data_IF_554646960566
#
_entry.id   IF_554646960566
#
_cell.length_a   1.000
_cell.length_b   1.000
_cell.length_c   1.000
_cell.angle_alpha   90.00
_cell.angle_beta   90.00
_cell.angle_gamma   90.00
#
_symmetry.space_group_name_H-M   'P 1'
#
loop_
_entity.id
_entity.type
_entity.pdbx_description
1 polymer ?
#
# COMPACT_ATOMS: atom_id res chain seq x y z
N UNK A 1 -11.92 -10.52 13.76
CA UNK A 1 -12.39 -8.94 13.35
C UNK A 1 -12.24 -7.92 14.10
N UNK A 2 -11.62 -6.88 13.82
CA UNK A 2 -11.10 -5.80 14.89
C UNK A 2 -12.20 -4.60 14.89
N UNK A 3 -12.36 -4.54 16.08
CA UNK A 3 -13.72 -3.62 16.21
C UNK A 3 -13.40 -1.65 15.76
N UNK A 4 -14.09 -1.38 14.52
CA UNK A 4 -13.76 -0.10 14.14
C UNK A 4 -14.65 1.21 15.17
N UNK A 5 -13.63 1.99 15.37
CA UNK A 5 -14.28 3.06 17.07
C UNK A 5 -15.47 3.21 16.61
N UNK A 6 -16.73 3.65 17.38
CA UNK A 6 -17.70 4.44 17.06
C UNK A 6 -17.53 6.11 16.76
N UNK A 7 -18.54 6.52 16.40
CA UNK A 7 -18.23 8.12 16.14
C UNK A 7 -18.00 9.38 17.79
N UNK A 8 -18.31 8.10 18.45
CA UNK A 8 -17.10 9.37 19.80
C UNK A 8 -16.14 9.12 19.89
N UNK A 9 -15.45 10.29 19.76
CA UNK A 9 -13.92 10.69 20.04
C UNK A 9 -13.12 9.45 20.87
N UNK A 10 -12.49 8.15 20.53
CA UNK A 10 -11.61 7.88 21.07
C UNK A 10 -10.37 8.06 20.67
N UNK A 11 -9.94 8.78 21.38
CA UNK A 11 -8.48 8.75 21.93
C UNK A 11 -7.61 7.94 22.75
N UNK A 12 -6.55 7.53 22.35
CA UNK A 12 -5.69 6.28 22.93
C UNK A 12 -4.29 7.02 22.58
N UNK A 13 -3.51 6.86 23.91
CA UNK A 13 -2.17 6.39 23.74
C UNK A 13 -1.74 5.11 24.13
N UNK A 14 -1.02 4.82 23.38
CA UNK A 14 -0.02 3.31 23.08
C UNK A 14 1.48 3.20 23.30
N UNK A 15 1.73 3.03 24.10
CA UNK A 15 3.51 2.76 23.82
C UNK A 15 3.62 1.59 23.88
N UNK A 16 4.60 1.29 23.11
CA UNK A 16 5.43 0.30 22.38
C UNK A 16 6.38 -0.70 23.22
N UNK A 17 6.85 -2.30 24.10
CA UNK A 17 7.64 -2.38 24.81
C UNK A 17 8.67 -2.86 23.48
N UNK A 18 9.77 -3.66 24.10
CA UNK A 18 10.57 -4.18 23.30
C UNK A 18 10.68 -5.02 22.34
N UNK A 19 9.32 -6.04 22.07
CA UNK A 19 9.04 -7.17 21.44
C UNK A 19 8.33 -5.79 20.01
N UNK A 20 7.51 -5.30 20.15
CA UNK A 20 7.18 -4.27 19.05
C UNK A 20 8.33 -3.35 17.82
N UNK A 21 8.82 -2.59 19.43
CA UNK A 21 9.87 -2.37 18.23
C UNK A 21 11.12 -3.20 17.81
N UNK A 22 11.18 -4.22 18.12
CA UNK A 22 11.95 -5.27 17.45
C UNK A 22 11.14 -5.78 16.22
N UNK A 23 10.36 -6.00 16.34
CA UNK A 23 9.33 -6.15 14.99
C UNK A 23 9.26 -5.11 13.97
N UNK A 24 9.03 -4.21 14.74
CA UNK A 24 9.44 -3.11 13.64
C UNK A 24 10.48 -3.01 12.69
N UNK A 25 11.62 -3.23 13.27
CA UNK A 25 12.88 -3.21 12.83
C UNK A 25 13.08 -4.21 12.17
N UNK A 26 12.96 -5.62 12.22
CA UNK A 26 12.96 -6.47 11.46
C UNK A 26 11.90 -6.35 10.11
N UNK A 27 10.68 -5.68 10.53
CA UNK A 27 9.94 -5.41 9.21
C UNK A 27 10.53 -4.83 8.02
N UNK A 28 10.91 -3.23 8.68
CA UNK A 28 11.46 -2.33 8.10
C UNK A 28 13.30 -2.56 7.18
N UNK A 29 13.45 -3.37 8.34
CA UNK A 29 15.41 -4.47 7.74
C UNK A 29 14.85 -4.67 6.33
N UNK A 30 13.56 -5.78 6.22
CA UNK A 30 12.86 -6.54 5.06
C UNK A 30 12.61 -5.76 3.91
N UNK A 31 11.85 -4.76 4.28
CA UNK A 31 11.59 -3.61 3.44
C UNK A 31 12.71 -2.92 2.56
N UNK A 32 13.31 -2.36 3.31
CA UNK A 32 14.89 -1.83 2.97
C UNK A 32 15.62 -2.62 2.18
N UNK A 33 16.06 -4.15 2.23
CA UNK A 33 16.58 -4.31 1.44
C UNK A 33 15.63 -4.63 0.13
N UNK A 34 14.85 -4.84 0.12
CA UNK A 34 13.87 -4.64 -1.40
C UNK A 34 13.85 -3.32 -1.72
N UNK A 35 13.85 -2.08 -1.32
CA UNK A 35 13.93 -0.77 -1.93
C UNK A 35 15.23 -1.01 -2.47
N UNK A 36 16.42 -1.23 -1.85
CA UNK A 36 17.61 -0.68 -2.17
C UNK A 36 18.02 -1.35 -3.55
N UNK A 37 17.40 -2.97 -3.71
CA UNK A 37 17.52 -3.38 -5.00
C UNK A 37 16.96 -2.58 -6.13
N UNK A 38 15.63 -1.94 -5.26
CA UNK A 38 14.98 -1.26 -6.58
C UNK A 38 15.38 -0.15 -6.74
N UNK A 39 15.88 0.75 -6.15
CA UNK A 39 17.16 2.12 -6.15
C UNK A 39 18.17 2.09 -6.92
N UNK A 40 18.22 0.78 -6.90
CA UNK A 40 19.70 0.88 -7.81
C UNK A 40 19.82 0.30 -9.23
N UNK A 41 18.27 -0.13 -9.75
CA UNK A 41 17.48 0.03 -10.96
C UNK A 41 17.14 1.21 -11.49
N UNK A 42 17.47 2.21 -10.51
CA UNK A 42 16.91 3.75 -10.80
C UNK A 42 15.15 4.04 -10.41
N UNK A 43 14.97 2.97 -9.60
CA UNK A 43 13.39 3.06 -9.31
C UNK A 43 13.46 4.00 -7.41
N UNK A 44 11.81 4.46 -7.74
CA UNK A 44 11.54 5.63 -6.27
C UNK A 44 10.45 4.40 -5.87
N UNK A 45 10.68 3.32 -4.83
CA UNK A 45 9.86 2.73 -4.20
C UNK A 45 9.34 3.64 -2.81
N UNK A 46 9.25 3.54 -2.06
CA UNK A 46 8.12 3.60 -0.73
C UNK A 46 7.52 2.30 -0.40
N UNK A 47 7.34 2.78 1.20
CA UNK A 47 6.75 1.64 1.82
C UNK A 47 5.32 2.33 2.22
N UNK A 48 4.46 1.54 2.62
CA UNK A 48 3.56 2.42 3.38
C UNK A 48 2.68 1.77 4.27
N UNK A 49 1.40 1.82 5.57
CA UNK A 49 1.10 1.29 6.34
C UNK A 49 1.64 1.12 7.43
N UNK A 50 1.35 0.19 8.32
CA UNK A 50 1.81 -0.11 9.39
C UNK A 50 3.49 -0.05 9.53
N UNK A 51 3.86 -0.27 8.50
CA UNK A 51 5.42 -0.09 8.39
C UNK A 51 6.26 1.16 8.24
N UNK A 52 5.33 1.53 8.11
CA UNK A 52 5.98 3.70 7.57
C UNK A 52 5.29 4.05 8.77
N UNK A 53 3.84 3.81 9.51
CA UNK A 53 3.26 4.48 10.75
C UNK A 53 4.16 3.58 12.37
N UNK A 54 4.58 2.74 11.92
CA UNK A 54 4.95 2.10 13.10
C UNK A 54 4.03 0.90 14.35
N UNK A 55 3.04 1.26 13.85
CA UNK A 55 1.93 -0.02 14.75
C UNK A 55 1.37 -1.29 14.19
N UNK A 56 3.07 -1.78 14.26
CA UNK A 56 2.92 -3.43 13.52
C UNK A 56 2.35 -4.08 14.40
N UNK A 57 2.30 -5.44 13.93
CA UNK A 57 1.97 -6.75 14.48
C UNK A 57 2.31 -7.81 13.86
N UNK A 58 2.45 -9.10 14.30
CA UNK A 58 3.10 -10.11 13.75
C UNK A 58 1.83 -10.71 12.63
N UNK A 59 0.82 -10.11 12.15
CA UNK A 59 0.62 -10.05 10.94
C UNK A 59 0.40 -8.98 10.02
N UNK A 60 1.27 -7.69 10.08
CA UNK A 60 1.66 -6.71 9.24
C UNK A 60 2.44 -7.33 7.84
N UNK A 61 1.76 -6.96 7.10
CA UNK A 61 2.65 -7.23 5.78
C UNK A 61 3.46 -5.87 5.00
N UNK A 62 4.79 -6.30 4.95
CA UNK A 62 5.68 -5.12 3.88
C UNK A 62 4.99 -5.31 2.17
N UNK A 63 4.53 -3.79 2.01
CA UNK A 63 4.04 -3.29 0.76
C UNK A 63 5.21 -2.38 0.84
N UNK A 64 6.05 -2.50 -0.73
CA UNK A 64 6.93 -2.49 -1.04
C UNK A 64 6.11 -1.71 -2.41
N UNK A 65 5.95 -0.61 -2.50
CA UNK A 65 5.24 0.11 -3.76
C UNK A 65 6.24 1.30 -4.97
N UNK A 66 6.14 1.57 -6.19
CA UNK A 66 6.66 1.89 -7.09
C UNK A 66 4.93 3.30 -7.47
N UNK A 67 5.73 4.18 -7.28
CA UNK A 67 4.47 5.36 -7.30
C UNK A 67 4.07 5.38 -8.89
N UNK A 68 4.93 5.28 -9.57
CA UNK A 68 4.57 5.17 -11.13
C UNK A 68 4.90 4.07 -12.41
N UNK A 69 4.57 4.38 -13.27
CA UNK A 69 4.49 2.67 -13.84
C UNK A 69 5.85 2.63 -14.42
N UNK A 70 6.17 0.95 -13.92
CA UNK A 70 7.37 0.98 -14.22
C UNK A 70 7.54 -0.54 -15.23
N UNK A 71 8.28 -0.82 -15.97
CA UNK A 71 8.72 -1.99 -16.74
C UNK A 71 8.31 -3.08 -15.72
N UNK A 72 7.76 -3.96 -16.05
CA UNK A 72 7.82 -5.23 -15.44
C UNK A 72 9.33 -6.28 -15.20
N UNK A 73 9.81 -6.01 -16.14
CA UNK A 73 11.13 -6.75 -16.61
C UNK A 73 12.31 -5.65 -15.76
N UNK A 74 12.50 -4.42 -15.65
CA UNK A 74 13.80 -4.25 -14.69
C UNK A 74 12.85 -4.08 -13.60
N UNK A 75 11.91 -4.08 -12.86
CA UNK A 75 11.94 -4.93 -11.55
C UNK A 75 11.76 -6.24 -11.22
N UNK A 76 11.47 -6.97 -12.27
CA UNK A 76 11.81 -8.30 -12.27
C UNK A 76 13.27 -8.74 -11.71
N UNK A 77 14.13 -8.13 -12.91
CA UNK A 77 15.72 -8.14 -12.86
C UNK A 77 16.07 -7.33 -11.53
N UNK A 78 15.57 -6.92 -11.15
CA UNK A 78 16.37 -5.83 -9.73
C UNK A 78 16.27 -7.14 -8.66
N UNK A 79 14.54 -7.77 -8.43
CA UNK A 79 14.64 -8.29 -7.50
C UNK A 79 15.90 -9.23 -7.48
N UNK A 80 15.50 -10.04 -8.96
CA UNK A 80 16.48 -11.39 -9.09
C UNK A 80 18.16 -11.00 -9.07
N UNK A 81 18.50 -9.75 -9.54
CA UNK A 81 19.62 -9.58 -9.20
C UNK A 81 20.35 -9.64 -7.66
N UNK A 82 18.91 -9.17 -6.79
CA UNK A 82 19.65 -9.22 -5.05
C UNK A 82 18.96 -10.38 -4.73
N UNK A 83 19.03 -11.25 -5.76
CA UNK A 83 18.77 -12.63 -5.28
C UNK A 83 17.37 -13.55 -4.34
N UNK A 84 16.26 -12.07 -4.68
CA UNK A 84 15.10 -12.48 -3.90
C UNK A 84 14.49 -13.48 -5.06
N UNK A 85 13.71 -14.39 -4.63
CA UNK A 85 13.12 -15.17 -5.27
C UNK A 85 11.51 -14.97 -5.58
N UNK A 86 10.91 -14.42 -6.58
CA UNK A 86 9.78 -14.65 -6.83
C UNK A 86 8.78 -15.89 -6.51
N UNK A 87 7.48 -15.88 -6.28
CA UNK A 87 6.97 -16.26 -5.36
C UNK A 87 5.73 -16.95 -6.45
N UNK A 88 5.01 -15.69 -6.45
CA UNK A 88 3.67 -15.28 -7.14
C UNK A 88 4.17 -13.69 -8.19
N UNK A 89 3.07 -13.75 -8.99
CA UNK A 89 2.56 -12.38 -9.79
C UNK A 89 1.60 -12.84 -10.59
N UNK A 90 0.94 -11.67 -9.70
CA UNK A 90 -0.43 -11.17 -9.57
C UNK A 90 -0.80 -9.74 -10.78
N UNK A 91 -1.78 -9.71 -11.21
CA UNK A 91 -2.47 -8.97 -11.98
C UNK A 91 -3.25 -8.60 -11.29
N UNK A 92 -3.57 -7.27 -10.64
CA UNK A 92 -4.64 -7.08 -9.73
C UNK A 92 -5.35 -5.33 -10.57
N UNK A 93 -6.65 -5.49 -10.72
CA UNK A 93 -8.01 -4.07 -10.78
C UNK A 93 -8.79 -3.91 -9.86
N UNK A 94 -8.59 -3.23 -9.02
CA UNK A 94 -9.58 -3.08 -7.56
C UNK A 94 -11.20 -2.84 -7.80
N UNK A 95 -11.12 -1.87 -8.91
CA UNK A 95 -12.11 -1.70 -9.65
C UNK A 95 -11.58 -1.06 -11.22
N UNK A 96 -13.00 -1.00 -12.00
CA UNK A 96 -12.77 -0.43 -13.69
C UNK A 96 -12.28 0.55 -13.75
N UNK A 97 -12.49 2.06 -12.88
CA UNK A 97 -11.85 3.15 -13.00
C UNK A 97 -10.31 3.41 -12.42
N UNK A 98 -9.85 2.68 -11.53
CA UNK A 98 -8.79 2.37 -10.98
C UNK A 98 -7.36 1.62 -12.17
N UNK A 99 -6.18 2.12 -11.42
CA UNK A 99 -5.04 1.76 -12.52
C UNK A 99 -5.16 0.04 -12.04
N UNK A 100 -4.95 -0.87 -13.22
CA UNK A 100 -4.41 -1.94 -13.00
C UNK A 100 -2.68 -1.96 -12.54
N UNK A 101 -2.57 -2.70 -11.24
CA UNK A 101 -1.39 -3.41 -10.88
C UNK A 101 -0.64 -4.17 -10.89
N UNK A 102 0.26 -4.60 -11.17
CA UNK A 102 1.38 -5.53 -10.99
C UNK A 102 1.28 -6.11 -9.12
N UNK A 103 1.34 -7.08 -8.79
CA UNK A 103 1.88 -7.58 -7.46
C UNK A 103 2.50 -8.73 -7.46
N UNK A 104 3.85 -8.44 -7.14
CA UNK A 104 4.94 -9.33 -7.23
C UNK A 104 4.89 -9.92 -5.46
N UNK A 105 5.04 -10.99 -5.22
CA UNK A 105 5.44 -11.86 -4.15
C UNK A 105 6.08 -12.24 -3.93
N UNK A 106 6.99 -11.91 -2.85
CA UNK A 106 8.66 -12.32 -2.79
C UNK A 106 8.51 -12.91 -1.38
N UNK A 107 7.76 -13.36 -0.70
CA UNK A 107 8.07 -14.04 0.52
C UNK A 107 7.12 -14.26 1.09
N UNK A 108 6.87 -14.83 2.77
CA UNK A 108 5.81 -14.70 3.16
C UNK A 108 5.31 -13.12 3.69
N UNK A 109 3.99 -12.75 3.06
CA UNK A 109 3.68 -11.38 3.76
C UNK A 109 4.75 -10.00 2.97
N UNK A 110 5.02 -10.23 1.88
CA UNK A 110 5.99 -8.94 1.55
C UNK A 110 5.88 -9.50 -0.06
N UNK A 111 5.72 -8.10 -1.07
CA UNK A 111 5.76 -7.76 -1.42
C UNK A 111 5.68 -6.51 -2.20
N UNK A 112 5.90 -6.65 -4.13
CA UNK A 112 6.46 -5.10 -4.72
C UNK A 112 5.41 -5.43 -5.60
N UNK A 113 4.82 -3.88 -5.35
CA UNK A 113 3.49 -3.49 -6.27
C UNK A 113 3.43 -2.31 -7.06
N UNK A 114 3.66 -2.11 -7.97
CA UNK A 114 3.54 -1.36 -9.10
C UNK A 114 2.30 -0.98 -10.10
N UNK A 115 2.04 0.02 -10.11
CA UNK A 115 0.70 0.54 -11.69
C UNK A 115 1.51 0.35 -12.45
N UNK A 116 0.48 -0.83 -13.56
CA UNK A 116 0.77 -0.47 -15.03
C UNK A 116 0.18 0.09 -16.17
N UNK A 117 -0.43 1.18 -15.62
CA UNK A 117 -0.82 2.84 -16.07
C UNK A 117 -0.76 3.25 -15.44
N UNK A 118 -0.75 4.91 -15.64
CA UNK A 118 -1.71 6.05 -15.03
C UNK A 118 -2.06 6.18 -13.72
N UNK A 119 -1.83 6.38 -12.81
CA UNK A 119 -2.90 6.56 -11.31
C UNK A 119 -3.55 7.64 -11.49
N UNK A 120 -4.55 7.56 -11.44
CA UNK A 120 -5.16 8.90 -11.05
C UNK A 120 -5.03 9.58 -9.43
N UNK A 121 -5.01 11.05 -9.08
CA UNK A 121 -4.85 11.38 -8.03
C UNK A 121 -5.08 10.21 -7.00
N UNK A 122 -6.43 10.52 -6.92
CA UNK A 122 -7.08 9.70 -5.04
C UNK A 122 -6.21 8.33 -5.21
N UNK A 123 -5.78 7.81 -6.07
CA UNK A 123 -5.17 6.28 -6.35
C UNK A 123 -3.59 6.45 -5.52
N UNK A 124 -3.13 7.56 -5.58
CA UNK A 124 -2.21 8.03 -5.34
C UNK A 124 -2.02 8.03 -4.17
N UNK A 125 -2.81 9.37 -3.91
CA UNK A 125 -3.39 9.47 -2.01
C UNK A 125 -3.56 8.68 -1.38
N UNK A 126 -4.55 7.16 -2.20
CA UNK A 126 -4.81 6.28 -0.68
C UNK A 126 -3.33 5.57 0.21
N UNK A 127 -1.96 5.57 -0.91
CA UNK A 127 -0.83 5.25 -0.40
C UNK A 127 0.00 6.01 0.67
N UNK A 128 -0.78 7.50 0.71
CA UNK A 128 -0.41 8.78 1.81
C UNK A 128 -1.52 8.69 2.81
N UNK A 129 -2.66 8.27 2.61
CA UNK A 129 -3.67 7.75 3.87
C UNK A 129 -3.40 6.92 4.83
N UNK A 130 -2.24 5.74 4.04
CA UNK A 130 -1.87 4.89 5.00
C UNK A 130 -0.47 5.37 6.02
N UNK A 131 0.17 6.71 5.04
CA UNK A 131 1.44 6.49 5.60
C UNK A 131 2.30 6.10 4.82
N UNK A 132 3.12 6.89 4.16
CA UNK A 132 4.28 6.33 3.17
C UNK A 132 5.89 7.02 3.63
N UNK A 133 6.74 6.19 3.56
CA UNK A 133 8.11 6.16 3.95
C UNK A 133 8.93 5.91 2.58
N UNK A 134 9.97 6.55 2.68
CA UNK A 134 11.15 6.44 1.41
C UNK A 134 12.18 5.50 2.02
N UNK A 135 13.32 5.20 1.37
CA UNK A 135 14.24 4.48 2.06
C UNK A 135 15.14 4.81 2.85
N UNK A 136 15.09 6.32 2.50
CA UNK A 136 15.84 7.36 3.41
C UNK A 136 15.54 7.90 4.92
N UNK A 137 13.85 7.83 5.07
CA UNK A 137 12.99 7.89 6.07
C UNK A 137 13.15 6.50 6.59
N UNK A 138 13.19 5.19 6.47
CA UNK A 138 13.67 3.78 7.08
C UNK A 138 14.94 4.40 7.68
N UNK A 139 16.06 4.42 7.10
CA UNK A 139 17.22 4.51 7.53
C UNK A 139 17.31 5.82 8.56
N UNK A 140 16.66 6.71 8.86
CA UNK A 140 16.42 7.51 9.68
C UNK A 140 15.53 7.09 10.97
N UNK A 141 14.94 6.64 10.46
CA UNK A 141 13.92 5.85 11.61
C UNK A 141 12.50 6.44 11.77
N UNK A 142 12.41 7.69 10.54
CA UNK A 142 11.41 8.37 10.80
C UNK A 142 10.00 7.53 10.87
N UNK A 143 9.14 7.51 11.28
CA UNK A 143 7.51 7.39 11.25
C UNK A 143 6.41 8.55 11.06
N UNK A 144 5.67 8.29 9.76
CA UNK A 144 5.13 9.04 9.90
C UNK A 144 3.38 8.87 10.16
N UNK A 145 2.46 9.51 10.38
CA UNK A 145 1.18 9.89 10.50
C UNK A 145 0.70 9.00 9.10
N UNK A 146 -0.59 8.28 9.47
CA UNK A 146 -1.46 7.91 8.59
C UNK A 146 -2.26 6.90 9.01
N UNK A 147 -3.53 6.75 8.29
CA UNK A 147 -4.72 6.27 8.63
C UNK A 147 -4.66 4.14 8.66
N UNK A 148 -4.93 3.73 9.67
CA UNK A 148 -5.39 2.31 9.80
C UNK A 148 -6.18 1.44 9.07
N UNK A 149 -5.93 0.23 9.00
CA UNK A 149 -7.30 0.01 8.69
C UNK A 149 -9.13 -0.38 9.12
N UNK A 150 -9.01 0.20 10.51
CA UNK A 150 -9.72 0.03 11.57
C UNK A 150 -10.21 1.80 11.32
N UNK A 151 -9.79 2.56 10.49
CA UNK A 151 -10.33 4.47 10.53
C UNK A 151 -9.37 4.63 11.73
N UNK A 152 -8.37 4.42 12.58
CA UNK A 152 -7.87 5.07 13.55
C UNK A 152 -6.49 6.13 12.36
N UNK A 153 -6.27 7.27 12.82
CA UNK A 153 -5.58 8.24 12.62
C UNK A 153 -4.53 7.84 13.33
N UNK A 154 -3.58 7.09 13.05
CA UNK A 154 -1.96 6.69 13.81
C UNK A 154 -0.89 8.29 14.01
N UNK A 155 -0.88 8.34 15.12
CA UNK A 155 0.45 9.80 14.99
C UNK A 155 1.69 9.38 15.97
N UNK A 156 2.63 9.25 15.07
CA UNK A 156 3.85 8.55 16.06
C UNK A 156 4.55 9.29 17.12
N UNK A 157 4.31 8.59 18.46
CA UNK A 157 5.28 9.61 19.20
C UNK A 157 6.68 8.72 19.99
N UNK A 158 7.40 9.28 20.04
CA UNK A 158 9.14 9.06 20.86
C UNK A 158 8.51 7.25 21.12
N UNK A 159 7.97 6.93 22.34
CA UNK A 159 7.63 6.20 22.81
C UNK A 159 6.56 5.13 22.39
N UNK A 160 5.80 5.35 21.52
CA UNK A 160 4.80 4.21 20.73
C UNK A 160 3.90 5.72 19.81
N UNK A 161 2.63 5.50 20.19
CA UNK A 161 2.16 6.08 18.81
C UNK A 161 0.45 7.25 19.78
N UNK A 162 0.00 7.91 19.03
CA UNK A 162 -1.47 8.13 19.67
C UNK A 162 -2.24 7.66 18.13
N UNK A 163 -3.45 7.26 18.74
CA UNK A 163 -4.70 6.82 17.86
C UNK A 163 -5.86 8.11 18.19
N UNK A 164 -6.91 8.02 17.04
CA UNK A 164 -7.67 8.91 17.12
C UNK A 164 -8.26 8.45 15.96
N UNK A 165 -10.15 8.09 16.34
CA UNK A 165 -10.81 8.29 15.18
C UNK A 165 -10.78 9.29 14.30
N UNK A 166 -10.96 8.38 12.70
CA UNK A 166 -11.17 9.39 11.59
C UNK A 166 -12.66 9.80 11.38
N UNK A 167 -13.77 9.21 11.52
CA UNK A 167 -14.81 9.43 11.02
C UNK A 167 -15.42 10.67 11.62
N UNK A 168 -16.48 11.60 11.10
CA UNK A 168 -16.50 12.87 11.11
C UNK A 168 -15.59 13.79 11.48
N UNK A 169 -14.25 13.33 11.32
CA UNK A 169 -12.82 14.21 10.94
C UNK A 169 -12.39 14.19 9.72
N UNK A 170 -13.02 13.92 8.98
CA UNK A 170 -12.24 13.65 7.51
C UNK A 170 -11.99 15.00 6.79
N UNK A 171 -12.08 16.36 7.26
CA UNK A 171 -11.24 17.12 6.92
C UNK A 171 -10.18 17.99 7.99
N UNK A 172 -10.25 17.33 9.14
CA UNK A 172 -9.19 17.51 9.86
C UNK A 172 -7.99 16.75 9.40
N UNK A 173 -8.27 15.29 9.34
CA UNK A 173 -7.37 14.30 9.11
C UNK A 173 -6.80 14.34 7.54
N UNK A 174 -7.72 15.19 6.56
CA UNK A 174 -7.29 15.71 5.42
C UNK A 174 -5.94 16.87 5.26
N UNK A 175 -6.14 17.42 6.51
CA UNK A 175 -5.03 18.17 6.37
C UNK A 175 -3.88 18.25 7.12
N UNK A 176 -3.84 17.47 8.32
CA UNK A 176 -2.62 16.58 8.99
C UNK A 176 -1.98 15.91 7.90
N UNK A 177 -3.12 14.78 7.03
CA UNK A 177 -1.86 14.39 6.04
C UNK A 177 -1.82 15.07 4.94
N UNK A 178 -2.04 16.20 4.61
CA UNK A 178 -1.90 16.98 3.42
C UNK A 178 -2.36 16.20 1.99
N UNK A 179 -3.59 15.87 2.49
CA UNK A 179 -4.62 14.90 1.29
C UNK A 179 -5.82 15.81 0.85
N UNK A 180 -6.14 15.53 -0.09
CA UNK A 180 -7.61 15.44 -0.44
C UNK A 180 -8.71 15.31 0.48
N UNK A 181 -9.66 16.26 1.28
CA UNK A 181 -10.67 15.84 1.62
C UNK A 181 -11.52 14.23 0.86
N UNK A 182 -11.68 14.86 -0.52
CA UNK A 182 -12.29 13.80 -1.35
C UNK A 182 -11.57 12.06 -0.86
N UNK A 183 -10.36 12.06 -1.15
CA UNK A 183 -9.64 10.83 -1.15
C UNK A 183 -9.74 10.51 0.22
N UNK A 184 -9.51 11.25 1.30
CA UNK A 184 -10.12 10.69 3.06
C UNK A 184 -11.98 9.89 2.80
N UNK A 185 -12.47 10.90 2.56
CA UNK A 185 -14.33 10.30 2.62
C UNK A 185 -14.14 9.07 2.01
N UNK A 186 -13.78 8.92 0.62
CA UNK A 186 -13.69 7.73 -0.50
C UNK A 186 -12.97 6.35 0.63
N UNK A 187 -12.03 6.33 1.16
CA UNK A 187 -11.54 5.89 1.79
C UNK A 187 -12.10 5.44 3.18
N UNK A 188 -12.97 6.27 3.77
CA UNK A 188 -13.53 6.11 4.97
C UNK A 188 -14.87 5.20 4.27
N UNK A 189 -15.72 5.70 3.37
CA UNK A 189 -17.29 4.98 2.83
C UNK A 189 -16.83 3.26 2.35
N UNK A 190 -15.52 3.46 1.66
CA UNK A 190 -15.14 2.35 1.14
C UNK A 190 -14.52 0.84 2.15
N UNK A 191 -13.83 1.41 3.18
CA UNK A 191 -13.54 0.50 4.19
C UNK A 191 -14.76 0.36 5.18
N UNK A 192 -15.58 1.30 5.46
CA UNK A 192 -17.22 1.36 5.75
C UNK A 192 -18.15 0.59 5.47
N UNK A 193 -18.27 0.28 4.00
CA UNK A 193 -18.84 -0.28 3.05
C UNK A 193 -18.39 -2.04 3.76
N UNK A 194 -17.51 -2.11 3.45
CA UNK A 194 -16.53 -3.37 3.35
C UNK A 194 -16.76 -4.02 4.75
N UNK A 195 -17.27 -3.29 5.38
CA UNK A 195 -17.97 -4.41 6.84
C UNK A 195 -18.73 -4.47 7.16
N UNK A 196 -19.88 -3.27 6.21
CA UNK A 196 -21.14 -3.72 6.53
C UNK A 196 -21.87 -4.75 5.91
N UNK A 197 -21.04 -4.53 4.51
CA UNK A 197 -21.63 -5.78 3.28
C UNK A 197 -20.38 -7.10 3.24
N UNK A 198 -20.00 -6.82 3.53
CA UNK A 198 -18.59 -7.69 3.37
C UNK A 198 -17.24 -7.10 2.45
N UNK A 199 -16.48 -8.26 1.72
CA UNK A 199 -15.59 -7.69 0.87
C UNK A 199 -16.37 -8.14 -0.38
N UNK A 200 -16.14 -7.20 -1.13
CA UNK A 200 -16.81 -7.20 -2.86
C UNK A 200 -15.26 -8.00 -3.08
N UNK A 201 -15.46 -8.80 -4.17
CA UNK A 201 -14.26 -9.36 -5.30
C UNK A 201 -13.70 -7.93 -5.79
N UNK A 202 -12.53 -8.26 -5.70
CA UNK A 202 -11.61 -7.13 -6.69
C UNK A 202 -11.89 -7.43 -8.42
N UNK A 203 -12.00 -5.88 -9.18
CA UNK A 203 -12.72 -6.31 -10.54
C UNK A 203 -11.88 -7.15 -11.71
N UNK A 204 -10.59 -7.10 -11.23
CA UNK A 204 -9.67 -8.43 -12.09
C UNK A 204 -8.63 -8.51 -11.01
N UNK A 205 -8.62 -9.93 -10.52
CA UNK A 205 -7.42 -10.81 -10.26
C UNK A 205 -6.68 -12.08 -10.53
N UNK A 206 -6.03 -11.80 -11.53
CA UNK A 206 -5.40 -13.13 -12.29
C UNK A 206 -3.25 -13.23 -11.75
N UNK A 207 -3.46 -14.43 -11.61
CA UNK A 207 -2.48 -15.08 -11.50
C UNK A 207 -1.26 -15.07 -13.16
N UNK A 208 -0.18 -14.51 -13.56
CA UNK A 208 0.04 -14.63 -14.66
C UNK A 208 0.68 -16.30 -14.69
N UNK A 209 0.59 -16.73 -16.08
CA UNK A 209 1.50 -17.86 -16.19
C UNK A 209 2.84 -17.51 -16.32
N UNK A 210 3.68 -18.84 -15.75
CA UNK A 210 5.55 -19.10 -16.09
C UNK A 210 5.78 -18.12 -16.98
N UNK A 211 5.40 -18.07 -18.67
CA UNK A 211 6.20 -17.60 -19.50
C UNK A 211 5.35 -16.13 -19.48
N UNK A 212 4.32 -15.93 -19.13
CA UNK A 212 3.82 -14.38 -19.24
C UNK A 212 4.00 -13.33 -18.46
N UNK A 213 4.67 -11.96 -19.43
CA UNK A 213 4.66 -10.89 -18.42
C UNK A 213 3.48 -10.12 -18.53
N UNK A 214 3.87 -9.24 -17.69
CA UNK A 214 2.70 -8.24 -17.08
C UNK A 214 1.33 -7.62 -18.07
N UNK A 215 2.48 -7.27 -18.92
CA UNK A 215 2.25 -6.05 -20.20
C UNK A 215 1.77 -7.33 -20.99
N UNK A 216 1.96 -8.60 -21.18
CA UNK A 216 1.23 -9.30 -22.21
C UNK A 216 -0.33 -9.91 -21.35
N UNK A 217 0.04 -9.75 -20.19
CA UNK A 217 -0.82 -10.06 -19.45
C UNK A 217 -2.46 -8.77 -18.73
N UNK A 218 -1.87 -7.57 -19.51
CA UNK A 218 -2.46 -6.56 -19.53
C UNK A 218 -2.98 -6.41 -20.92
N UNK A 219 -2.55 -6.60 -22.26
CA UNK A 219 -2.78 -6.80 -23.46
C UNK A 219 -4.40 -7.51 -23.68
N UNK A 220 -3.44 -8.69 -22.86
CA UNK A 220 -4.97 -9.52 -22.92
C UNK A 220 -6.19 -9.25 -22.64
N UNK A 221 -6.18 -9.03 -21.42
CA UNK A 221 -6.88 -8.25 -20.21
C UNK A 221 -7.87 -7.09 -20.87
N UNK A 222 -7.05 -5.97 -21.74
CA UNK A 222 -7.50 -4.94 -22.66
C UNK A 222 -8.10 -5.64 -23.85
N UNK A 223 -8.39 -6.84 -24.24
CA UNK A 223 -8.80 -7.07 -25.38
C UNK A 223 -10.28 -7.88 -25.33
N UNK A 224 -10.11 -8.64 -24.09
CA UNK A 224 -10.90 -9.19 -23.13
C UNK A 224 -12.10 -8.48 -22.95
N UNK A 225 -11.69 -6.86 -22.12
CA UNK A 225 -12.45 -6.49 -21.27
C UNK A 225 -12.15 -5.17 -21.66
N UNK A 226 -13.80 -4.40 -22.39
CA UNK A 226 -13.34 -2.56 -22.71
C UNK A 226 -13.00 -1.90 -21.58
N UNK A 227 -14.24 -2.38 -20.15
CA UNK A 227 -13.49 -1.16 -19.11
C UNK A 227 -12.25 -0.97 -18.72
N UNK A 228 -11.30 -2.36 -19.00
CA UNK A 228 -9.62 -2.39 -18.37
C UNK A 228 -9.24 -1.37 -19.64
N UNK A 229 -9.60 -1.74 -21.17
CA UNK A 229 -8.98 -0.93 -22.52
C UNK A 229 -9.51 0.68 -22.11
N UNK A 230 -10.59 1.03 -22.21
CA UNK A 230 -11.03 1.95 -21.73
C UNK A 230 -10.19 3.06 -20.69
N UNK A 231 -9.77 2.56 -19.54
CA UNK A 231 -9.09 2.85 -18.48
C UNK A 231 -7.79 2.84 -19.03
N UNK A 232 -7.13 2.00 -19.69
CA UNK A 232 -5.35 2.26 -20.04
C UNK A 232 -5.51 3.33 -20.79
N UNK A 233 -6.87 3.44 -21.41
CA UNK A 233 -6.17 4.33 -22.93
C UNK A 233 -6.57 6.45 -22.17
N UNK A 234 -7.76 6.53 -21.02
CA UNK A 234 -7.58 7.54 -20.82
C UNK A 234 -6.79 8.16 -20.12
N UNK A 235 -5.29 8.95 -20.72
CA UNK A 235 -4.14 9.61 -19.59
C UNK A 235 -4.25 10.90 -20.15
#
# INVERSE_FOLDING_TARGET
>A
MTKKPFVRMEYREVTYDSEHWTLLARLRKKAACLMEALEKAKLEPIVHGSVARGDVSEKSDVDVFLQIPASSFVVETALEKAGVPIERRLIVQATPTYAMKAHIEVGERTNVTFPLMKMRKVEKEFYFFGGKVSLQDIREDVRVAGVDKRLMLVEPTREGHIESTVVGREEQVARILGLSIETVMDRVHALTRRDNVGRTGVFVEEELLADETFEMAMERLMKKNPAVRRRAVST
#
